data_IF_580006588444
#
_entry.id   IF_580006588444
#
_cell.length_a   1.000
_cell.length_b   1.000
_cell.length_c   1.000
_cell.angle_alpha   90.00
_cell.angle_beta   90.00
_cell.angle_gamma   90.00
#
_symmetry.space_group_name_H-M   'P 1'
#
loop_
_entity.id
_entity.type
_entity.pdbx_description
1 polymer ?
#
# COMPACT_ATOMS: atom_id res chain seq x y z
N UNK A 1 -3.96 -23.18 -16.58
CA UNK A 1 -4.95 -24.27 -17.11
C UNK A 1 -4.70 -25.25 -16.00
N UNK A 2 -5.19 -25.11 -14.75
CA UNK A 2 -5.08 -25.97 -13.82
C UNK A 2 -5.96 -26.85 -13.06
N UNK A 3 -6.94 -27.50 -13.67
CA UNK A 3 -8.25 -27.68 -13.54
C UNK A 3 -8.36 -29.30 -12.81
N UNK A 4 -7.05 -29.30 -12.02
CA UNK A 4 -6.60 -30.76 -11.78
C UNK A 4 -6.82 -31.13 -10.19
N UNK A 5 -7.51 -30.25 -9.60
CA UNK A 5 -8.09 -30.30 -7.89
C UNK A 5 -9.30 -30.49 -8.14
N UNK A 6 -10.44 -30.96 -8.50
CA UNK A 6 -11.86 -31.47 -8.18
C UNK A 6 -11.70 -32.78 -7.83
N UNK A 7 -11.83 -32.88 -6.32
CA UNK A 7 -11.79 -34.19 -5.62
C UNK A 7 -13.74 -33.93 -5.57
N UNK A 8 -14.46 -34.32 -7.09
CA UNK A 8 -15.90 -34.39 -6.71
C UNK A 8 -16.45 -35.36 -5.82
N UNK A 9 -17.20 -35.01 -4.53
CA UNK A 9 -18.17 -35.85 -4.17
C UNK A 9 -19.11 -35.49 -4.21
N UNK A 10 -20.20 -36.53 -4.91
CA UNK A 10 -21.42 -36.25 -4.60
C UNK A 10 -22.69 -36.72 -3.47
N UNK A 11 -23.64 -35.44 -3.29
CA UNK A 11 -24.36 -35.50 -2.39
C UNK A 11 -24.87 -36.80 -1.91
N UNK A 12 -25.30 -37.76 -2.68
CA UNK A 12 -26.04 -39.14 -2.57
C UNK A 12 -24.73 -40.17 -2.10
N UNK A 13 -23.70 -40.23 -1.81
CA UNK A 13 -22.54 -40.91 -1.55
C UNK A 13 -22.81 -40.98 -0.19
N UNK A 14 -22.24 -42.26 0.12
CA UNK A 14 -22.20 -42.65 1.45
C UNK A 14 -20.48 -42.44 1.31
N UNK A 15 -19.97 -41.94 3.01
CA UNK A 15 -19.01 -41.81 3.65
C UNK A 15 -17.68 -43.05 3.00
N UNK A 16 -18.09 -44.04 2.78
CA UNK A 16 -17.30 -45.47 2.29
C UNK A 16 -16.87 -45.05 1.00
N UNK A 17 -18.23 -44.66 0.37
CA UNK A 17 -17.73 -44.29 -1.42
C UNK A 17 -17.11 -43.20 -1.64
N UNK A 18 -16.89 -42.26 -0.87
CA UNK A 18 -16.17 -40.83 -0.60
C UNK A 18 -15.09 -41.14 -0.43
N UNK A 19 -14.25 -42.23 0.10
CA UNK A 19 -13.51 -42.13 1.06
C UNK A 19 -12.48 -42.75 -0.10
N UNK A 20 -13.05 -44.31 -0.61
CA UNK A 20 -12.71 -44.74 -1.44
C UNK A 20 -12.37 -44.01 -2.82
N UNK A 21 -13.26 -43.39 -3.39
CA UNK A 21 -13.03 -42.46 -4.46
C UNK A 21 -11.80 -41.71 -4.31
N UNK A 22 -11.69 -40.93 -3.18
CA UNK A 22 -10.47 -40.05 -1.79
C UNK A 22 -9.23 -40.95 -2.80
N UNK A 23 -9.15 -42.01 -2.12
CA UNK A 23 -8.37 -43.18 -2.38
C UNK A 23 -7.74 -43.39 -3.76
N UNK A 24 -8.66 -43.20 -4.78
CA UNK A 24 -8.39 -43.82 -6.11
C UNK A 24 -8.41 -42.69 -7.43
N UNK A 25 -8.60 -41.56 -6.37
CA UNK A 25 -8.12 -40.06 -7.25
C UNK A 25 -7.51 -39.10 -7.05
N UNK A 26 -7.32 -39.49 -5.34
CA UNK A 26 -6.49 -38.08 -4.35
C UNK A 26 -4.81 -37.88 -5.24
N UNK A 27 -4.23 -39.57 -5.61
CA UNK A 27 -2.83 -38.90 -6.29
C UNK A 27 -2.76 -37.80 -7.05
N UNK A 28 -3.84 -37.97 -7.39
CA UNK A 28 -3.55 -36.50 -9.17
C UNK A 28 -3.96 -35.22 -8.75
N UNK A 29 -4.50 -35.02 -7.50
CA UNK A 29 -5.00 -34.06 -6.91
C UNK A 29 -4.50 -33.05 -6.10
N UNK A 30 -4.22 -31.76 -6.56
CA UNK A 30 -3.23 -30.63 -5.51
C UNK A 30 -3.64 -31.14 -4.20
N UNK A 31 -5.19 -30.87 -3.48
CA UNK A 31 -4.84 -31.15 -1.90
C UNK A 31 -6.87 -32.24 -2.11
N UNK A 32 -6.63 -33.29 -1.12
CA UNK A 32 -7.51 -33.53 -0.51
C UNK A 32 -8.15 -33.20 0.64
N UNK A 33 -7.73 -32.35 1.03
CA UNK A 33 -7.90 -32.21 2.80
C UNK A 33 -9.71 -31.46 2.49
N UNK A 34 -9.97 -31.08 1.38
CA UNK A 34 -11.35 -30.44 1.44
C UNK A 34 -11.81 -30.94 0.09
N UNK A 35 -13.02 -31.61 0.15
CA UNK A 35 -13.53 -32.18 -1.36
C UNK A 35 -14.73 -31.38 -1.33
N UNK A 36 -14.99 -30.71 -2.43
CA UNK A 36 -16.03 -29.87 -2.82
C UNK A 36 -17.49 -30.77 -3.34
N UNK A 37 -18.68 -30.57 -2.68
CA UNK A 37 -19.58 -31.55 -3.06
C UNK A 37 -20.59 -30.53 -4.30
N UNK A 38 -20.94 -31.53 -5.31
CA UNK A 38 -21.21 -30.71 -6.54
C UNK A 38 -22.57 -31.89 -6.81
N UNK A 39 -23.86 -31.27 -7.63
CA UNK A 39 -24.54 -32.26 -7.88
C UNK A 39 -23.77 -32.68 -9.75
N UNK A 40 -24.55 -33.20 -10.47
CA UNK A 40 -24.24 -34.00 -11.35
C UNK A 40 -23.94 -33.01 -12.54
N UNK A 41 -24.43 -31.87 -12.90
CA UNK A 41 -24.46 -30.75 -13.72
C UNK A 41 -23.15 -29.80 -13.36
N UNK A 42 -22.24 -30.21 -11.89
CA UNK A 42 -21.60 -29.58 -11.41
C UNK A 42 -21.65 -28.20 -10.82
N UNK A 43 -22.81 -27.54 -10.11
CA UNK A 43 -23.66 -27.22 -9.44
C UNK A 43 -22.96 -27.24 -8.15
N UNK A 44 -22.21 -25.95 -7.48
CA UNK A 44 -21.34 -26.48 -6.14
C UNK A 44 -22.37 -26.16 -4.66
N UNK A 45 -23.13 -27.09 -4.34
CA UNK A 45 -24.01 -27.44 -3.11
C UNK A 45 -23.32 -27.51 -1.73
N UNK A 46 -22.08 -28.04 -1.36
CA UNK A 46 -21.15 -28.44 0.11
C UNK A 46 -20.24 -28.49 -0.20
N UNK A 47 -19.27 -28.47 0.89
CA UNK A 47 -18.22 -29.40 0.91
C UNK A 47 -18.03 -29.82 2.26
N UNK A 48 -17.24 -31.24 2.29
CA UNK A 48 -16.63 -32.26 3.26
C UNK A 48 -15.51 -32.03 3.46
N UNK A 49 -14.85 -32.05 4.78
CA UNK A 49 -13.10 -32.68 5.11
C UNK A 49 -13.08 -33.74 4.74
N UNK A 50 -11.98 -34.18 4.59
CA UNK A 50 -11.09 -35.51 5.05
C UNK A 50 -11.28 -35.62 6.23
N UNK A 51 -10.98 -34.83 7.58
CA UNK A 51 -11.31 -35.14 8.33
C UNK A 51 -13.01 -35.34 9.08
N UNK A 52 -13.81 -34.66 8.48
CA UNK A 52 -15.31 -35.21 8.66
C UNK A 52 -15.58 -36.55 8.36
N UNK A 53 -14.75 -36.83 7.15
CA UNK A 53 -15.63 -38.16 6.66
C UNK A 53 -14.53 -39.12 7.46
N UNK A 54 -13.63 -39.00 7.93
CA UNK A 54 -12.85 -39.83 8.72
C UNK A 54 -13.23 -40.00 10.13
N UNK A 55 -14.31 -38.80 11.11
CA UNK A 55 -14.53 -38.86 12.12
C UNK A 55 -16.00 -39.28 12.08
N UNK A 56 -16.80 -39.37 10.54
CA UNK A 56 -18.16 -39.78 10.57
C UNK A 56 -18.22 -41.46 11.76
N UNK A 57 -19.35 -41.57 12.43
CA UNK A 57 -19.69 -42.60 13.30
C UNK A 57 -20.25 -43.86 12.53
N UNK A 58 -20.88 -43.60 11.41
CA UNK A 58 -20.88 -44.62 10.34
C UNK A 58 -20.51 -44.60 8.88
N UNK A 59 -20.35 -45.44 8.25
CA UNK A 59 -19.50 -45.42 6.96
C UNK A 59 -20.80 -45.45 6.02
N UNK A 60 -22.16 -45.62 6.55
CA UNK A 60 -23.25 -46.04 5.17
C UNK A 60 -24.01 -44.33 5.76
N UNK A 61 -23.18 -42.94 6.44
CA UNK A 61 -23.67 -41.95 6.76
C UNK A 61 -23.77 -40.93 5.04
N UNK A 62 -24.45 -40.55 4.29
CA UNK A 62 -24.27 -39.77 3.58
C UNK A 62 -24.33 -38.27 3.22
N UNK A 63 -23.27 -38.32 2.15
CA UNK A 63 -22.32 -37.15 2.63
C UNK A 63 -23.33 -35.86 2.56
N UNK A 64 -24.73 -35.81 2.13
CA UNK A 64 -25.63 -34.65 2.16
C UNK A 64 -26.15 -34.14 3.97
N UNK A 65 -25.75 -35.32 4.79
CA UNK A 65 -25.80 -34.98 6.67
C UNK A 65 -24.62 -34.76 6.61
N UNK A 66 -23.57 -34.23 6.42
CA UNK A 66 -22.24 -33.95 7.30
C UNK A 66 -21.53 -33.01 6.37
N UNK A 67 -21.99 -32.49 5.14
CA UNK A 67 -21.67 -31.68 4.41
C UNK A 67 -21.99 -30.38 5.14
N UNK A 68 -20.91 -29.43 5.19
CA UNK A 68 -21.20 -27.90 5.09
C UNK A 68 -21.49 -26.95 4.16
N UNK A 69 -23.29 -26.42 3.73
CA UNK A 69 -23.95 -25.95 2.96
C UNK A 69 -23.53 -24.25 2.91
N UNK A 70 -22.77 -23.63 3.78
CA UNK A 70 -22.54 -22.16 3.78
C UNK A 70 -21.12 -21.73 3.05
N UNK A 71 -21.32 -21.82 2.21
CA UNK A 71 -19.83 -21.98 1.62
C UNK A 71 -19.25 -20.64 0.97
N UNK A 72 -17.89 -20.45 1.24
CA UNK A 72 -17.48 -18.98 0.68
C UNK A 72 -16.91 -19.54 -0.91
N UNK A 73 -17.23 -18.97 -1.45
CA UNK A 73 -16.68 -19.29 -3.03
C UNK A 73 -16.29 -17.79 -4.44
N UNK A 74 -15.12 -17.85 -4.99
CA UNK A 74 -15.48 -16.93 -5.81
C UNK A 74 -15.62 -17.10 -7.20
N UNK A 75 -15.68 -16.25 -8.09
CA UNK A 75 -16.10 -16.41 -9.41
C UNK A 75 -14.96 -16.24 -10.12
N UNK A 76 -15.01 -16.77 -11.45
CA UNK A 76 -13.74 -16.66 -12.14
C UNK A 76 -13.70 -15.36 -12.84
N UNK A 77 -14.03 -14.47 -12.13
CA UNK A 77 -14.15 -12.65 -12.79
C UNK A 77 -13.78 -11.77 -11.51
N UNK A 78 -13.81 -12.84 -10.53
CA UNK A 78 -12.86 -12.14 -8.95
C UNK A 78 -11.61 -11.77 -8.96
N UNK A 79 -11.14 -10.56 -8.54
CA UNK A 79 -9.76 -10.44 -8.80
C UNK A 79 -8.80 -10.62 -8.05
N UNK A 80 -7.40 -11.57 -8.70
CA UNK A 80 -6.28 -12.22 -7.85
C UNK A 80 -6.53 -11.70 -6.39
N UNK A 81 -6.08 -10.89 -6.23
CA UNK A 81 -5.92 -10.57 -5.01
C UNK A 81 -6.71 -10.04 -3.77
N UNK A 82 -7.95 -10.11 -4.35
CA UNK A 82 -9.15 -10.26 -3.68
C UNK A 82 -9.46 -11.93 -3.00
N UNK A 83 -9.01 -12.54 -4.25
CA UNK A 83 -9.15 -14.34 -3.93
C UNK A 83 -7.76 -14.64 -2.79
N UNK A 84 -6.89 -14.58 -3.17
CA UNK A 84 -5.75 -14.30 -1.79
C UNK A 84 -5.88 -13.52 -0.44
N UNK A 85 -6.64 -12.12 -0.57
CA UNK A 85 -7.26 -11.89 0.47
C UNK A 85 -8.24 -12.62 1.36
N UNK A 86 -9.33 -13.10 0.73
CA UNK A 86 -10.19 -14.26 1.03
C UNK A 86 -9.74 -15.20 1.95
N UNK A 87 -9.00 -15.94 1.09
CA UNK A 87 -8.07 -17.17 1.87
C UNK A 87 -7.13 -17.04 3.04
N UNK A 88 -6.53 -16.00 3.15
CA UNK A 88 -5.49 -15.63 4.28
C UNK A 88 -6.82 -14.90 5.26
N UNK A 89 -7.83 -14.27 5.26
CA UNK A 89 -8.70 -13.93 5.77
C UNK A 89 -9.32 -15.31 6.73
N UNK A 90 -10.06 -15.87 5.89
CA UNK A 90 -10.78 -17.24 6.53
C UNK A 90 -9.55 -18.35 7.04
N UNK A 91 -8.80 -18.57 6.52
CA UNK A 91 -7.56 -19.19 6.66
C UNK A 91 -7.42 -20.75 6.54
N UNK A 92 -8.22 -20.74 4.81
CA UNK A 92 -8.90 -21.69 4.04
C UNK A 92 -7.10 -22.15 3.36
N UNK A 93 -7.19 -23.71 2.82
CA UNK A 93 -5.96 -24.02 2.15
C UNK A 93 -6.38 -24.19 0.70
N UNK A 94 -7.75 -24.71 0.47
CA UNK A 94 -8.45 -23.73 -0.76
C UNK A 94 -9.48 -23.34 -0.91
N UNK A 95 -10.18 -22.45 -1.91
CA UNK A 95 -11.04 -21.93 -2.03
C UNK A 95 -11.93 -22.11 -3.61
N UNK A 96 -13.13 -22.55 -3.78
CA UNK A 96 -13.72 -23.09 -5.02
C UNK A 96 -14.10 -21.60 -5.80
N UNK A 97 -13.72 -21.62 -7.02
CA UNK A 97 -14.20 -21.39 -8.22
C UNK A 97 -15.13 -21.44 -8.87
N UNK A 98 -16.26 -20.72 -9.02
CA UNK A 98 -17.21 -21.29 -9.52
C UNK A 98 -17.89 -20.80 -11.00
N UNK A 99 -18.46 -20.63 -11.76
CA UNK A 99 -18.95 -19.59 -13.24
C UNK A 99 -20.45 -19.10 -12.51
N UNK A 100 -21.14 -18.29 -13.42
CA UNK A 100 -22.03 -17.10 -13.50
C UNK A 100 -23.53 -18.48 -12.94
N UNK A 101 -23.24 -19.95 -13.18
CA UNK A 101 -24.22 -20.86 -13.22
C UNK A 101 -24.45 -21.41 -11.41
N UNK A 102 -22.91 -20.84 -10.93
CA UNK A 102 -22.36 -21.33 -9.65
C UNK A 102 -21.72 -23.07 -10.22
N UNK A 103 -21.50 -23.11 -11.23
CA UNK A 103 -21.09 -24.70 -11.60
C UNK A 103 -19.22 -24.67 -11.33
N UNK A 104 -18.65 -25.16 -10.54
CA UNK A 104 -17.68 -25.19 -9.77
C UNK A 104 -16.82 -25.78 -11.39
N UNK A 105 -15.61 -24.53 -11.75
CA UNK A 105 -14.81 -24.23 -12.80
C UNK A 105 -13.02 -25.12 -12.15
N UNK A 106 -12.70 -24.74 -10.65
CA UNK A 106 -11.56 -25.30 -10.50
C UNK A 106 -11.48 -25.02 -8.39
N UNK A 107 -10.57 -24.65 -8.32
CA UNK A 107 -9.93 -24.22 -7.14
C UNK A 107 -8.55 -23.52 -7.19
N UNK A 108 -8.59 -22.67 -6.05
CA UNK A 108 -7.60 -21.81 -5.99
C UNK A 108 -7.14 -21.92 -4.90
N UNK A 109 -5.49 -22.78 -4.54
CA UNK A 109 -4.79 -22.89 -3.47
C UNK A 109 -3.82 -21.91 -2.39
N UNK A 110 -3.83 -22.47 -1.53
CA UNK A 110 -2.95 -20.89 -0.48
C UNK A 110 -1.95 -20.36 -0.78
N UNK A 111 -0.87 -21.96 -1.43
CA UNK A 111 0.74 -21.67 -2.48
C UNK A 111 0.02 -20.68 -3.18
N UNK A 112 -0.97 -20.59 -4.34
CA UNK A 112 -0.94 -19.79 -5.70
C UNK A 112 -1.68 -18.49 -4.75
N UNK A 113 -2.17 -18.01 -3.20
CA UNK A 113 -2.51 -17.15 -3.49
C UNK A 113 -1.01 -16.46 -2.52
N UNK A 114 -0.33 -17.13 -1.89
CA UNK A 114 0.57 -16.67 -1.16
C UNK A 114 1.62 -15.80 -2.34
N UNK A 115 1.71 -16.62 -3.55
CA UNK A 115 2.87 -15.95 -5.31
C UNK A 115 1.80 -14.44 -5.28
N UNK A 116 0.72 -14.71 -5.56
CA UNK A 116 -0.02 -13.42 -5.74
C UNK A 116 0.05 -12.11 -4.72
N UNK A 117 0.02 -12.30 -3.59
CA UNK A 117 0.53 -11.93 -2.69
C UNK A 117 1.43 -11.31 -2.38
N UNK A 118 2.76 -12.10 -2.86
CA UNK A 118 3.81 -11.56 -2.74
C UNK A 118 4.48 -10.57 -4.24
N UNK A 119 4.08 -11.18 -5.30
CA UNK A 119 3.60 -10.51 -6.59
C UNK A 119 3.44 -9.10 -6.03
N UNK A 120 1.65 -8.78 -6.02
CA UNK A 120 0.91 -7.79 -5.60
C UNK A 120 1.68 -6.66 -4.80
N UNK A 121 2.69 -7.25 -3.33
CA UNK A 121 3.53 -6.49 -2.68
C UNK A 121 4.70 -6.03 -3.06
N UNK A 122 5.14 -6.34 -4.07
CA UNK A 122 6.39 -5.96 -5.20
C UNK A 122 6.15 -4.85 -6.09
N UNK A 123 5.00 -5.20 -6.75
CA UNK A 123 4.36 -3.86 -7.36
C UNK A 123 3.89 -2.56 -6.76
N UNK A 124 3.11 -2.90 -5.69
CA UNK A 124 3.22 -1.97 -4.62
C UNK A 124 4.38 -1.07 -4.39
N UNK A 125 5.31 -1.56 -3.81
CA UNK A 125 6.90 -1.04 -3.72
C UNK A 125 7.54 -0.65 -5.16
N UNK A 126 7.34 -0.89 -6.17
CA UNK A 126 7.82 -0.61 -7.48
C UNK A 126 7.30 0.57 -7.68
N UNK A 127 5.75 0.32 -7.61
CA UNK A 127 5.06 1.79 -7.81
C UNK A 127 5.12 3.29 -7.05
N UNK A 128 5.50 2.30 -5.28
CA UNK A 128 5.97 3.56 -4.36
C UNK A 128 7.04 4.12 -4.74
N UNK A 129 8.14 3.72 -5.25
CA UNK A 129 9.07 4.51 -5.26
C UNK A 129 9.73 5.01 -7.35
N UNK A 130 8.19 5.44 -7.75
CA UNK A 130 8.13 5.92 -8.87
C UNK A 130 8.65 4.96 -9.49
N UNK A 131 8.58 3.83 -9.95
CA UNK A 131 8.66 2.39 -11.05
C UNK A 131 7.58 2.23 -11.84
N UNK A 132 7.52 1.54 -13.37
CA UNK A 132 6.96 0.76 -13.55
C UNK A 132 6.84 -0.61 -13.18
N UNK A 133 6.12 -1.42 -12.52
CA UNK A 133 6.18 -2.84 -12.33
C UNK A 133 6.76 -3.68 -13.49
N UNK A 134 7.33 -4.85 -13.19
CA UNK A 134 8.03 -5.68 -13.95
C UNK A 134 8.03 -7.06 -13.22
N UNK A 135 7.56 -8.00 -14.29
CA UNK A 135 7.62 -9.56 -13.95
C UNK A 135 8.69 -9.87 -14.12
N UNK A 136 9.87 -9.47 -14.42
CA UNK A 136 11.15 -9.79 -14.31
C UNK A 136 12.20 -9.50 -13.01
N UNK A 137 12.49 -10.89 -12.69
CA UNK A 137 13.90 -10.97 -11.73
C UNK A 137 14.88 -10.03 -11.96
N UNK A 138 15.09 -9.50 -10.89
CA UNK A 138 16.19 -8.33 -11.01
C UNK A 138 17.23 -9.15 -11.66
N UNK A 139 18.19 -9.94 -11.71
CA UNK A 139 19.16 -10.73 -12.73
C UNK A 139 19.00 -10.87 -13.97
N UNK A 140 17.85 -11.30 -13.90
CA UNK A 140 16.86 -11.19 -15.76
C UNK A 140 17.11 -9.88 -16.31
N UNK A 141 16.35 -8.99 -15.66
CA UNK A 141 16.59 -7.76 -16.13
C UNK A 141 17.97 -7.18 -17.11
N UNK A 142 17.73 -7.05 -18.25
CA UNK A 142 18.73 -6.29 -19.22
C UNK A 142 18.59 -4.80 -18.63
N UNK A 143 20.12 -4.16 -18.91
CA UNK A 143 19.80 -2.05 -18.15
C UNK A 143 18.97 -1.61 -18.94
N UNK A 144 18.42 -1.78 -20.28
CA UNK A 144 17.63 -1.52 -21.44
C UNK A 144 15.87 -1.57 -20.40
N UNK A 145 16.25 -2.37 -20.13
CA UNK A 145 14.64 -3.33 -19.16
C UNK A 145 14.65 -2.26 -18.01
N UNK A 146 15.34 -1.82 -17.43
CA UNK A 146 15.14 -1.29 -16.44
C UNK A 146 15.00 0.02 -16.75
N UNK A 147 16.00 0.80 -17.67
CA UNK A 147 15.45 1.78 -18.02
C UNK A 147 14.21 2.18 -18.42
N UNK A 148 13.86 1.24 -19.40
CA UNK A 148 12.37 1.43 -19.05
C UNK A 148 11.12 1.80 -18.16
N UNK A 149 11.67 0.80 -17.21
CA UNK A 149 10.44 0.86 -16.06
C UNK A 149 10.74 2.41 -15.44
N UNK A 150 11.88 3.07 -15.20
CA UNK A 150 12.22 4.33 -14.58
C UNK A 150 12.09 5.58 -15.10
N UNK A 151 12.49 5.80 -16.67
CA UNK A 151 12.70 6.82 -17.37
C UNK A 151 10.87 7.58 -17.66
N UNK A 152 9.68 6.89 -17.37
CA UNK A 152 8.94 7.68 -17.19
C UNK A 152 8.21 8.57 -16.82
N UNK A 153 8.83 8.42 -15.32
CA UNK A 153 8.36 8.66 -13.94
C UNK A 153 9.33 9.53 -13.49
N UNK A 154 10.81 9.48 -13.74
CA UNK A 154 11.87 10.34 -14.02
C UNK A 154 11.71 11.47 -14.68
N UNK A 155 11.11 11.31 -15.85
CA UNK A 155 10.62 12.56 -16.39
C UNK A 155 9.24 13.06 -15.92
N UNK A 156 8.79 12.62 -15.91
CA UNK A 156 7.56 13.50 -14.94
C UNK A 156 8.04 13.99 -14.02
N UNK A 157 8.72 13.52 -12.53
CA UNK A 157 9.02 14.13 -11.71
C UNK A 157 9.98 15.65 -11.78
N UNK A 158 11.09 15.69 -13.32
CA UNK A 158 11.62 15.76 -13.60
C UNK A 158 10.90 17.55 -14.38
N UNK A 159 9.82 17.13 -15.14
CA UNK A 159 8.93 18.25 -15.17
C UNK A 159 8.40 18.90 -14.13
N UNK A 160 7.88 18.26 -12.85
CA UNK A 160 7.14 18.62 -11.90
C UNK A 160 7.85 19.52 -11.08
N UNK A 161 9.36 19.06 -11.25
CA UNK A 161 10.34 20.00 -10.54
C UNK A 161 9.94 21.41 -10.91
N UNK A 162 10.27 21.63 -12.29
CA UNK A 162 10.16 23.18 -12.97
C UNK A 162 8.97 23.93 -11.87
N UNK A 163 7.84 23.40 -11.41
CA UNK A 163 7.14 24.60 -10.44
C UNK A 163 8.12 24.90 -8.85
N UNK A 164 8.91 24.24 -8.66
CA UNK A 164 9.36 24.73 -7.37
C UNK A 164 10.74 25.37 -7.76
N UNK A 165 11.18 25.47 -9.06
CA UNK A 165 12.35 26.16 -9.30
C UNK A 165 11.33 27.96 -9.77
N UNK A 166 10.45 27.64 -10.25
CA UNK A 166 9.47 28.69 -10.61
C UNK A 166 9.20 29.75 -9.31
N UNK A 167 8.72 28.69 -8.23
CA UNK A 167 8.72 29.60 -7.12
C UNK A 167 9.89 30.35 -6.21
N UNK A 168 10.69 29.28 -6.46
CA UNK A 168 12.17 30.37 -5.87
C UNK A 168 12.75 31.25 -6.40
N UNK A 169 12.17 31.54 -7.79
CA UNK A 169 12.51 32.22 -8.79
C UNK A 169 11.11 33.46 -8.44
N UNK A 170 10.57 33.16 -8.22
CA UNK A 170 9.40 34.01 -7.65
C UNK A 170 9.24 35.16 -6.57
N UNK A 171 10.71 34.48 -6.02
CA UNK A 171 10.83 35.10 -4.34
C UNK A 171 12.53 35.69 -4.42
N UNK A 172 13.04 35.57 -5.88
CA UNK A 172 14.24 36.21 -5.77
C UNK A 172 14.55 37.63 -5.31
N UNK A 173 14.04 38.39 -5.08
CA UNK A 173 14.12 39.97 -4.33
C UNK A 173 14.41 39.30 -3.20
N UNK A 174 13.94 38.94 -2.54
CA UNK A 174 13.42 38.21 -0.97
C UNK A 174 14.88 37.36 -0.44
N UNK A 175 15.54 36.70 -1.57
CA UNK A 175 16.57 35.67 -1.58
C UNK A 175 17.66 36.82 -1.48
N UNK A 176 18.31 37.62 -2.37
CA UNK A 176 19.11 38.99 -2.65
C UNK A 176 19.15 39.44 -1.98
N UNK A 177 18.10 40.05 -0.89
CA UNK A 177 18.16 40.81 0.69
C UNK A 177 18.55 40.09 1.65
N UNK A 178 18.47 38.71 1.90
CA UNK A 178 18.54 37.93 2.99
C UNK A 178 19.49 36.81 1.91
N UNK A 179 20.36 36.25 1.65
CA UNK A 179 21.14 35.51 1.20
C UNK A 179 21.47 33.79 1.96
N UNK A 180 21.11 33.81 3.25
CA UNK A 180 20.93 33.06 4.38
C UNK A 180 20.12 32.17 4.23
N UNK A 181 19.02 32.85 3.88
CA UNK A 181 17.53 31.82 3.52
C UNK A 181 18.07 30.75 2.89
N UNK A 182 18.62 30.83 1.71
CA UNK A 182 18.63 29.93 0.74
C UNK A 182 19.20 28.64 1.43
N UNK A 183 20.52 28.45 2.67
CA UNK A 183 20.86 27.83 3.27
C UNK A 183 19.73 27.07 3.46
N UNK A 184 18.56 27.07 3.90
CA UNK A 184 17.92 26.73 4.98
C UNK A 184 16.45 25.92 3.87
N UNK A 185 16.40 26.45 2.47
CA UNK A 185 16.23 25.75 1.30
C UNK A 185 15.35 23.99 1.82
N UNK A 186 17.11 23.43 1.32
CA UNK A 186 17.06 21.86 1.26
C UNK A 186 16.47 21.77 2.13
N UNK A 187 17.08 21.65 3.48
CA UNK A 187 16.53 21.05 4.79
C UNK A 187 14.86 21.55 5.12
N UNK A 188 14.55 22.29 4.52
CA UNK A 188 12.92 22.50 4.92
C UNK A 188 12.52 21.17 3.74
N UNK A 189 12.61 21.40 2.41
CA UNK A 189 12.17 20.34 1.56
C UNK A 189 12.40 19.19 1.85
N UNK A 190 13.34 18.46 2.15
CA UNK A 190 13.73 17.05 2.78
C UNK A 190 13.60 16.69 4.01
N UNK A 191 13.20 17.87 4.75
CA UNK A 191 12.50 16.82 6.27
C UNK A 191 10.74 17.06 5.93
N UNK A 192 10.15 18.08 5.46
CA UNK A 192 8.88 18.39 4.89
C UNK A 192 8.37 16.64 3.90
N UNK A 193 9.48 16.70 2.96
CA UNK A 193 9.00 15.27 2.13
C UNK A 193 8.84 14.30 2.60
N UNK A 194 10.37 13.82 3.55
CA UNK A 194 10.37 12.73 4.19
C UNK A 194 8.83 12.59 5.43
N UNK A 195 8.52 13.71 5.81
CA UNK A 195 7.44 13.45 6.69
C UNK A 195 6.06 13.55 6.25
N UNK A 196 5.91 13.86 4.98
CA UNK A 196 4.50 13.21 3.86
C UNK A 196 4.76 11.81 3.88
N UNK A 197 5.94 11.63 2.89
CA UNK A 197 6.01 10.04 2.56
C UNK A 197 5.38 9.03 3.81
N UNK A 198 6.73 9.38 4.78
CA UNK A 198 6.19 8.33 5.98
C UNK A 198 4.58 7.71 6.20
N UNK A 199 3.79 9.69 6.44
CA UNK A 199 2.49 9.09 6.36
C UNK A 199 1.64 8.82 5.70
N UNK A 200 2.43 9.01 4.16
CA UNK A 200 1.32 8.03 3.01
C UNK A 200 1.90 6.76 2.69
N UNK A 201 3.10 6.36 2.85
CA UNK A 201 3.71 4.49 2.87
C UNK A 201 2.79 3.92 3.92
N UNK A 202 2.29 4.92 5.06
CA UNK A 202 1.43 4.24 6.41
C UNK A 202 0.27 3.61 6.12
N UNK A 203 -0.60 5.29 5.85
CA UNK A 203 -1.87 5.05 4.76
C UNK A 203 -2.36 4.23 3.58
N UNK A 204 -1.25 4.12 2.90
CA UNK A 204 -1.01 2.92 1.55
C UNK A 204 -1.32 1.93 2.17
N UNK A 205 -0.02 1.03 3.01
CA UNK A 205 -0.12 0.26 3.54
C UNK A 205 -1.51 -0.51 4.36
N UNK A 206 -1.81 0.29 4.65
CA UNK A 206 -3.30 0.12 5.56
C UNK A 206 -4.39 -0.19 4.44
N UNK A 207 -4.04 0.70 3.59
CA UNK A 207 -5.15 0.73 2.52
C UNK A 207 -5.33 -0.83 1.74
N UNK A 208 -4.11 -1.16 1.57
CA UNK A 208 -4.11 -2.52 0.43
C UNK A 208 -3.77 -3.40 1.99
N UNK A 209 -3.88 -3.15 3.06
CA UNK A 209 -4.86 -4.81 3.71
C UNK A 209 -6.27 -4.54 4.46
N UNK A 210 -7.10 -3.42 3.75
CA UNK A 210 -8.16 -3.50 3.91
C UNK A 210 -8.61 -2.83 5.53
N UNK A 211 -7.34 -2.38 6.33
CA UNK A 211 -7.73 -1.96 7.22
C UNK A 211 -8.66 -0.63 7.75
N UNK A 212 -8.23 0.67 6.51
CA UNK A 212 -8.46 1.59 6.45
C UNK A 212 -9.55 1.96 4.81
N UNK A 213 -10.85 2.53 5.27
CA UNK A 213 -11.76 3.20 3.85
C UNK A 213 -11.73 4.66 4.06
N UNK A 214 -12.19 5.04 3.47
CA UNK A 214 -12.30 6.66 3.33
C UNK A 214 -13.52 7.27 3.97
N UNK A 215 -14.04 6.60 4.93
CA UNK A 215 -15.07 6.80 5.81
C UNK A 215 -14.17 7.32 7.26
N UNK A 216 -13.04 7.02 7.61
CA UNK A 216 -11.80 7.22 7.95
C UNK A 216 -11.25 8.01 8.31
N UNK A 217 -11.33 8.62 6.80
CA UNK A 217 -10.64 9.74 6.85
C UNK A 217 -10.33 10.71 7.90
N UNK A 218 -11.47 11.53 8.56
CA UNK A 218 -11.81 12.55 9.91
C UNK A 218 -10.58 12.06 10.75
N UNK A 219 -10.27 10.59 11.12
CA UNK A 219 -10.09 9.58 11.93
C UNK A 219 -8.76 9.60 11.96
N UNK A 220 -7.81 9.05 10.87
CA UNK A 220 -6.58 9.35 10.48
C UNK A 220 -5.92 10.72 10.10
N UNK A 221 -6.94 12.11 9.77
CA UNK A 221 -6.58 13.47 10.01
C UNK A 221 -6.10 13.79 11.37
N UNK A 222 -6.92 13.39 12.01
CA UNK A 222 -7.08 13.62 13.95
C UNK A 222 -5.37 12.96 14.28
N UNK A 223 -5.62 11.32 13.49
CA UNK A 223 -4.59 11.13 14.71
C UNK A 223 -2.91 11.33 14.16
N UNK A 224 -2.79 11.79 12.54
CA UNK A 224 -1.96 12.27 11.76
C UNK A 224 -1.54 13.93 12.62
N UNK A 225 -2.64 14.76 12.72
CA UNK A 225 -2.49 15.98 13.11
C UNK A 225 -1.87 16.12 14.75
N UNK A 226 -2.16 14.97 15.52
CA UNK A 226 -1.36 14.90 16.71
C UNK A 226 0.19 14.15 16.59
N UNK A 227 0.49 13.57 15.88
CA UNK A 227 1.52 13.29 15.17
C UNK A 227 2.35 14.45 14.63
N UNK A 228 1.49 14.98 13.67
CA UNK A 228 2.52 16.50 13.60
C UNK A 228 3.07 16.96 14.48
N UNK A 229 2.20 17.49 15.05
CA UNK A 229 2.31 18.56 16.03
C UNK A 229 3.84 18.05 17.09
N UNK A 230 3.32 16.93 17.45
CA UNK A 230 4.85 16.38 17.99
C UNK A 230 5.96 16.22 17.56
N UNK A 231 5.50 15.64 15.99
CA UNK A 231 7.14 15.79 15.17
C UNK A 231 7.71 17.00 14.93
N UNK A 232 6.58 17.90 14.78
CA UNK A 232 7.11 19.29 13.98
C UNK A 232 7.60 20.11 15.71
N UNK A 233 7.28 19.86 16.84
CA UNK A 233 7.63 20.71 17.88
C UNK A 233 9.06 20.25 18.07
N UNK A 234 9.34 18.58 18.09
CA UNK A 234 10.57 17.87 18.42
C UNK A 234 11.69 18.47 17.75
N UNK A 235 11.38 18.26 16.07
CA UNK A 235 12.15 18.57 14.80
C UNK A 235 12.65 20.19 14.91
N UNK A 236 11.35 21.01 15.24
CA UNK A 236 11.60 22.75 15.20
C UNK A 236 12.27 22.71 16.77
N UNK A 237 12.76 22.41 17.47
CA UNK A 237 13.53 22.05 18.67
C UNK A 237 14.95 21.76 18.59
N UNK A 238 15.19 21.25 18.03
CA UNK A 238 16.23 20.19 17.17
C UNK A 238 17.03 21.33 16.06
N UNK A 239 15.83 21.67 15.61
CA UNK A 239 16.47 22.76 14.26
C UNK A 239 17.05 23.60 14.83
N UNK A 240 16.34 24.37 16.07
CA UNK A 240 16.60 25.79 16.89
C UNK A 240 17.89 25.50 17.14
N UNK A 241 17.95 24.49 18.38
CA UNK A 241 19.55 24.09 18.79
C UNK A 241 20.46 23.59 18.02
N UNK A 242 20.40 23.20 16.63
CA UNK A 242 21.49 23.04 15.39
C UNK A 242 21.90 24.11 14.90
N UNK A 243 20.56 25.15 14.58
CA UNK A 243 21.22 26.20 14.09
C UNK A 243 22.47 27.29 14.97
N UNK A 244 21.91 27.02 15.68
CA UNK A 244 22.40 28.00 17.32
C UNK A 244 23.77 27.68 17.31
N UNK A 245 24.07 26.58 17.67
CA UNK A 245 25.28 25.68 18.16
C UNK A 245 26.32 25.33 16.86
N UNK A 246 25.44 24.88 15.50
CA UNK A 246 26.35 24.82 14.91
C UNK A 246 27.02 25.84 13.78
N UNK A 247 25.57 26.34 12.97
CA UNK A 247 25.86 27.16 12.31
C UNK A 247 26.23 28.80 12.57
N UNK A 248 25.79 29.05 13.84
CA UNK A 248 26.19 30.22 14.53
C UNK A 248 27.62 30.20 14.93
N UNK A 249 27.50 29.16 16.42
CA UNK A 249 28.52 29.25 17.23
C UNK A 249 29.51 28.20 16.80
N UNK A 250 29.55 27.23 16.19
CA UNK A 250 31.16 26.57 15.64
C UNK A 250 31.61 27.04 13.94
N UNK A 251 30.40 27.28 13.13
CA UNK A 251 30.58 28.06 11.99
C UNK A 251 30.95 29.43 11.71
N UNK A 252 30.72 30.25 12.93
CA UNK A 252 31.01 31.53 12.85
C UNK A 252 29.86 32.34 11.91
N UNK A 253 28.69 31.72 11.37
CA UNK A 253 27.90 32.61 10.71
C UNK A 253 26.79 33.32 11.19
N UNK A 254 27.56 34.85 11.27
CA UNK A 254 26.93 36.13 12.31
C UNK A 254 25.80 36.64 11.39
N UNK A 255 25.39 35.84 10.16
CA UNK A 255 24.39 36.55 9.23
C UNK A 255 23.17 35.61 9.92
N UNK A 256 23.11 34.52 10.42
CA UNK A 256 21.82 34.19 11.33
C UNK A 256 21.37 34.83 12.50
N UNK A 257 20.55 35.22 12.28
CA UNK A 257 20.12 36.18 13.73
C UNK A 257 18.95 35.42 14.50
N UNK A 258 18.79 35.46 15.33
CA UNK A 258 18.19 34.37 16.18
C UNK A 258 16.28 34.92 15.36
N UNK A 259 16.01 35.66 15.14
CA UNK A 259 14.48 36.41 14.12
C UNK A 259 14.61 34.93 12.97
N UNK A 260 15.71 35.05 12.26
CA UNK A 260 16.08 33.77 11.27
C UNK A 260 15.70 32.99 11.52
N UNK A 261 16.77 32.13 12.91
CA UNK A 261 16.33 31.06 13.49
C UNK A 261 14.91 30.79 13.29
N UNK A 262 14.11 31.67 14.18
CA UNK A 262 12.75 31.08 14.50
C UNK A 262 11.72 31.48 13.28
N UNK A 263 11.89 32.04 12.18
CA UNK A 263 11.43 31.87 10.99
C UNK A 263 11.53 30.35 10.21
N UNK A 264 12.68 30.19 10.14
CA UNK A 264 12.97 28.37 9.88
C UNK A 264 12.58 27.47 10.76
N UNK A 265 12.19 27.68 11.81
CA UNK A 265 11.73 26.50 12.91
C UNK A 265 10.21 27.14 13.50
N UNK A 266 9.90 27.98 12.62
CA UNK A 266 8.73 27.88 12.64
C UNK A 266 8.01 27.52 11.36
N UNK A 267 8.29 27.74 10.04
CA UNK A 267 8.31 27.22 8.92
C UNK A 267 8.31 25.79 9.00
N UNK A 268 9.68 25.19 9.71
CA UNK A 268 9.65 23.55 10.07
C UNK A 268 8.47 22.84 10.42
N UNK A 269 8.08 23.18 11.44
CA UNK A 269 7.12 22.98 12.31
C UNK A 269 5.44 23.05 11.24
N UNK A 270 5.45 24.27 11.00
CA UNK A 270 4.10 24.28 10.12
C UNK A 270 3.97 23.25 8.20
N UNK A 271 5.12 23.35 7.89
CA UNK A 271 5.65 22.06 6.61
C UNK A 271 5.23 20.72 7.53
N UNK A 272 5.96 20.17 8.47
CA UNK A 272 5.27 19.22 8.87
C UNK A 272 4.40 18.61 8.78
N UNK A 273 3.59 20.18 9.49
CA UNK A 273 2.16 19.55 9.77
C UNK A 273 1.36 19.52 8.49
N UNK A 274 1.70 20.44 7.04
CA UNK A 274 0.92 20.15 5.97
C UNK A 274 1.58 19.08 5.52
N UNK A 275 2.48 18.43 5.51
CA UNK A 275 3.29 17.38 4.71
C UNK A 275 2.55 16.35 4.97
N UNK A 276 2.39 16.28 6.62
CA UNK A 276 1.53 14.90 7.31
C UNK A 276 -0.09 14.97 6.80
N UNK A 277 -0.42 16.09 6.84
CA UNK A 277 -2.03 16.10 6.03
C UNK A 277 -2.04 15.54 4.71
N UNK A 278 -0.85 16.25 3.49
CA UNK A 278 -1.08 15.67 2.50
C UNK A 278 -1.14 14.36 2.00
N UNK A 279 -0.18 13.81 3.00
CA UNK A 279 0.95 12.60 3.33
C UNK A 279 -0.65 11.27 3.51
N UNK A 280 -1.29 12.11 4.21
CA UNK A 280 -2.00 10.89 5.09
C UNK A 280 -3.57 11.09 4.20
N UNK A 281 -3.67 12.05 3.55
CA UNK A 281 -5.26 12.23 2.57
C UNK A 281 -5.09 11.74 1.35
N UNK A 282 -4.12 12.44 0.49
CA UNK A 282 -3.86 11.91 -1.06
C UNK A 282 -4.17 10.16 -1.57
N UNK A 283 -3.58 9.69 -0.68
CA UNK A 283 -3.68 7.93 -1.17
C UNK A 283 -5.66 7.83 -0.93
N UNK A 284 -6.12 7.91 0.15
CA UNK A 284 -7.58 8.19 0.41
C UNK A 284 -8.28 8.29 -0.33
N UNK A 285 -7.82 10.10 -1.18
CA UNK A 285 -8.78 10.47 -2.54
C UNK A 285 -8.37 9.50 -3.69
N UNK A 286 -7.24 8.92 -4.02
CA UNK A 286 -6.71 8.13 -5.15
C UNK A 286 -7.54 7.12 -4.85
N UNK A 287 -7.64 6.08 -4.23
CA UNK A 287 -8.42 4.99 -3.59
C UNK A 287 -9.78 5.50 -4.52
N UNK A 288 -10.58 6.38 -3.72
CA UNK A 288 -12.04 6.71 -3.64
C UNK A 288 -12.08 7.62 -5.17
N UNK A 289 -10.91 7.79 -5.93
CA UNK A 289 -11.38 7.88 -7.66
C UNK A 289 -10.87 6.25 -8.69
N UNK A 290 -10.57 5.64 -7.75
CA UNK A 290 -10.38 4.25 -8.32
C UNK A 290 -8.94 4.61 -9.13
N UNK A 291 -8.36 5.03 -8.49
CA UNK A 291 -7.12 4.73 -8.84
C UNK A 291 -6.01 4.27 -7.60
N UNK A 292 -4.92 3.67 -7.99
CA UNK A 292 -3.91 2.90 -6.78
C UNK A 292 -3.35 3.86 -6.34
N UNK A 293 -3.74 3.24 -4.74
CA UNK A 293 -3.21 4.86 -3.52
C UNK A 293 -1.56 5.23 -3.76
N UNK A 294 -0.75 3.81 -4.60
CA UNK A 294 0.68 3.34 -4.12
C UNK A 294 1.33 4.30 -5.03
N UNK A 295 0.41 5.11 -6.21
CA UNK A 295 0.76 6.22 -6.99
C UNK A 295 1.14 7.39 -6.22
N UNK A 296 0.50 7.56 -4.87
CA UNK A 296 0.48 9.16 -4.36
C UNK A 296 1.51 8.71 -3.20
N UNK A 297 2.67 7.90 -3.61
CA UNK A 297 3.93 7.79 -2.48
C UNK A 297 4.64 8.83 -2.47
N UNK A 298 5.82 8.21 -1.98
CA UNK A 298 7.21 9.25 -1.60
C UNK A 298 7.26 10.05 -2.90
N UNK A 299 7.74 10.25 -3.72
CA UNK A 299 8.23 10.43 -4.83
C UNK A 299 7.08 11.76 -5.41
N UNK A 300 6.03 11.55 -5.53
CA UNK A 300 4.88 12.60 -5.68
C UNK A 300 3.98 13.39 -4.65
N UNK A 301 4.36 12.80 -3.42
CA UNK A 301 3.83 13.45 -2.39
C UNK A 301 5.11 14.68 -1.86
N UNK A 302 6.85 14.37 -2.20
CA UNK A 302 7.52 15.28 -1.96
C UNK A 302 8.01 16.83 -2.47
N UNK A 303 7.45 16.28 -4.04
CA UNK A 303 7.30 17.71 -5.13
C UNK A 303 5.71 18.39 -4.48
N UNK A 304 4.93 17.97 -4.00
CA UNK A 304 3.74 18.90 -3.66
C UNK A 304 3.91 19.76 -1.80
N UNK A 305 4.83 18.49 -1.80
CA UNK A 305 5.35 19.20 -0.27
C UNK A 305 6.58 20.30 -0.18
N UNK A 306 7.64 20.10 -1.29
CA UNK A 306 8.43 20.80 -1.34
C UNK A 306 7.85 22.48 -1.85
N UNK A 307 6.84 22.31 -2.84
CA UNK A 307 6.47 23.35 -3.16
C UNK A 307 5.70 23.94 -1.66
N UNK A 308 4.79 23.46 -1.05
CA UNK A 308 4.39 23.85 0.28
C UNK A 308 5.04 24.38 1.40
N UNK A 309 5.96 23.72 1.40
CA UNK A 309 7.03 24.36 1.94
C UNK A 309 7.56 25.55 1.93
N UNK A 310 8.02 25.46 0.83
CA UNK A 310 8.57 27.15 0.00
C UNK A 310 7.85 28.13 -0.27
N UNK A 311 6.75 28.12 -0.32
CA UNK A 311 5.68 28.94 -0.09
C UNK A 311 5.01 29.14 0.95
N UNK A 312 5.52 28.25 2.34
CA UNK A 312 5.25 28.62 3.56
C UNK A 312 6.49 29.57 4.34
N UNK A 313 7.74 29.21 3.71
CA UNK A 313 8.81 29.55 4.25
C UNK A 313 9.07 30.93 3.84
N UNK A 314 8.86 31.08 2.02
CA UNK A 314 9.00 32.96 1.75
C UNK A 314 7.70 33.64 2.38
N UNK A 315 6.52 33.12 2.91
CA UNK A 315 5.47 33.71 3.23
C UNK A 315 5.92 34.36 4.55
N UNK A 316 6.56 33.23 5.51
CA UNK A 316 7.19 34.10 7.01
C UNK A 316 7.97 34.78 6.88
N UNK A 317 8.96 33.98 5.94
CA UNK A 317 10.19 35.54 5.57
C UNK A 317 9.94 36.71 5.30
N UNK A 318 8.55 37.00 4.46
CA UNK A 318 8.07 38.10 4.23
C UNK A 318 7.46 39.09 5.22
N UNK A 319 6.42 37.72 6.07
CA UNK A 319 5.70 38.70 7.28
C UNK A 319 6.84 38.95 8.36
N UNK A 320 7.66 38.06 8.57
CA UNK A 320 8.43 38.68 10.20
C UNK A 320 9.61 39.27 9.65
N UNK A 321 10.12 38.84 8.79
CA UNK A 321 11.65 39.56 7.71
C UNK A 321 11.50 41.02 7.46
N UNK A 322 10.49 41.21 6.71
CA UNK A 322 10.44 42.66 5.72
C UNK A 322 10.67 42.52 4.41
N UNK A 323 10.95 41.14 3.79
CA UNK A 323 11.74 40.87 2.50
C UNK A 323 10.77 40.63 1.57
#
# INVERSE_FOLDING_TARGET
>A
DRSRGLGDVYKRQTVEEAILRIRRQGVDKETIYTCYVTEKDRTLIGLVTVKDLLLAEDDETKIEDIMVTNLISVTTQTDQEEVAATLSKYNFIALPVVDGENRMVGIVTFDDAMDVMQDAATEDMEIMAAMTPSEKTYLKSTPFDLFKHRIPWLMLLMVSATFTGMIITSFEDALSLLPVLTAFIPMLMDTGGNCGSQSSVTVIRALSLDELHFSDLFRVMWKEARAAVLCGAALAAACFLKILLVDRLLMGNESISLLVNGVVCLTLCVTVILAKFVGCTLPLFAKRLGFDPAVMASPFITTIVDALSLLVYFLFAKLMLGV
#
